data_IF_601808416760
#
_entry.id   IF_601808416760
#
_cell.length_a   1.000
_cell.length_b   1.000
_cell.length_c   1.000
_cell.angle_alpha   90.00
_cell.angle_beta   90.00
_cell.angle_gamma   90.00
#
_symmetry.space_group_name_H-M   'P 1'
#
loop_
_entity.id
_entity.type
_entity.pdbx_description
1 polymer ?
#
# COMPACT_ATOMS: atom_id res chain seq x y z
N UNK A 1 -10.52 5.94 -16.33
CA UNK A 1 -11.00 6.98 -15.93
C UNK A 1 -10.86 7.84 -17.44
N UNK A 2 -11.93 8.39 -17.88
CA UNK A 2 -11.40 9.31 -19.40
C UNK A 2 -11.53 10.75 -18.50
N UNK A 3 -10.52 11.18 -18.65
CA UNK A 3 -10.59 12.29 -18.09
C UNK A 3 -10.71 13.86 -19.21
N UNK A 4 -11.43 14.61 -19.09
CA UNK A 4 -11.83 15.64 -19.86
C UNK A 4 -11.20 16.75 -20.05
N UNK A 5 -10.22 16.95 -21.05
CA UNK A 5 -9.05 18.00 -21.17
C UNK A 5 -9.29 18.89 -20.73
N UNK A 6 -10.63 19.81 -20.71
CA UNK A 6 -10.52 21.18 -20.18
C UNK A 6 -10.67 21.50 -18.62
N UNK A 7 -10.75 20.54 -17.69
CA UNK A 7 -10.65 20.75 -16.12
C UNK A 7 -9.80 19.41 -15.93
N UNK A 8 -8.67 19.49 -15.21
CA UNK A 8 -7.80 18.76 -14.59
C UNK A 8 -7.83 17.89 -13.45
N UNK A 9 -8.61 17.01 -13.43
CA UNK A 9 -8.93 16.48 -11.99
C UNK A 9 -8.04 17.09 -10.76
N UNK A 10 -9.15 17.20 -9.69
CA UNK A 10 -7.95 17.48 -8.45
C UNK A 10 -7.19 16.16 -7.53
N UNK A 11 -6.20 16.52 -7.21
CA UNK A 11 -5.28 15.67 -6.65
C UNK A 11 -6.47 14.41 -5.35
N UNK A 12 -6.86 14.96 -5.02
CA UNK A 12 -7.69 14.29 -4.11
C UNK A 12 -8.83 13.19 -4.66
N UNK A 13 -9.37 13.63 -5.82
CA UNK A 13 -10.16 12.55 -7.21
C UNK A 13 -8.47 11.95 -7.82
N UNK A 14 -7.65 11.88 -8.27
CA UNK A 14 -6.79 10.78 -8.62
C UNK A 14 -6.39 10.11 -7.52
N UNK A 15 -6.26 10.26 -6.27
CA UNK A 15 -5.87 9.28 -5.60
C UNK A 15 -6.91 8.71 -5.05
N UNK A 16 -8.31 8.96 -4.73
CA UNK A 16 -9.49 8.58 -4.81
C UNK A 16 -9.58 7.57 -5.95
N UNK A 17 -9.91 7.62 -7.20
CA UNK A 17 -9.42 6.76 -8.05
C UNK A 17 -8.96 5.99 -8.54
N UNK A 18 -7.25 6.18 -8.03
CA UNK A 18 -6.53 5.16 -7.92
C UNK A 18 -6.20 4.06 -6.76
N UNK A 19 -6.78 4.67 -5.29
CA UNK A 19 -7.28 3.39 -4.64
C UNK A 19 -8.49 2.77 -4.92
N UNK A 20 -9.24 2.81 -5.78
CA UNK A 20 -10.82 2.65 -5.94
C UNK A 20 -10.16 1.61 -7.06
N UNK A 21 -9.07 1.34 -7.42
CA UNK A 21 -8.54 0.63 -9.01
C UNK A 21 -8.29 -0.40 -8.68
N UNK A 22 -8.61 -1.71 -8.69
CA UNK A 22 -8.10 -3.40 -8.50
C UNK A 22 -6.52 -3.67 -9.23
N UNK A 23 -6.59 -2.43 -9.95
CA UNK A 23 -5.33 -2.91 -11.76
C UNK A 23 -4.42 -1.92 -11.19
N UNK A 24 -4.63 -0.89 -10.40
CA UNK A 24 -3.63 -0.08 -10.38
C UNK A 24 -2.67 -0.15 -9.58
N UNK A 25 -1.56 0.33 -9.81
CA UNK A 25 -0.46 0.11 -8.84
C UNK A 25 -0.08 1.02 -7.25
N UNK A 26 0.49 -0.08 -6.66
CA UNK A 26 0.64 1.21 -4.95
C UNK A 26 0.83 2.44 -5.73
N UNK A 27 0.65 3.44 -4.44
CA UNK A 27 0.31 5.24 -4.72
C UNK A 27 1.38 5.74 -3.72
N UNK A 28 2.36 6.29 -4.25
CA UNK A 28 3.47 7.19 -3.67
C UNK A 28 3.10 8.19 -3.62
N UNK A 29 2.66 9.15 -2.19
CA UNK A 29 2.03 10.57 -1.85
C UNK A 29 3.05 11.03 -1.63
N UNK A 30 3.61 11.84 -2.47
CA UNK A 30 4.67 13.17 -1.45
C UNK A 30 4.21 13.91 -1.28
N UNK A 31 4.51 14.84 0.12
CA UNK A 31 4.06 15.92 0.63
C UNK A 31 5.38 16.49 1.36
N UNK A 32 5.17 17.66 1.53
CA UNK A 32 6.05 18.68 2.40
C UNK A 32 5.82 19.27 3.75
N UNK A 33 6.71 18.65 4.43
CA UNK A 33 7.16 18.91 6.07
C UNK A 33 6.42 17.63 6.80
N UNK A 34 6.27 16.15 5.99
CA UNK A 34 5.51 14.83 6.45
C UNK A 34 3.66 14.81 7.09
N UNK A 35 3.00 16.17 5.90
CA UNK A 35 1.77 16.07 6.11
C UNK A 35 0.66 15.23 5.42
N UNK A 36 1.17 13.93 5.17
CA UNK A 36 0.88 12.91 4.05
C UNK A 36 -0.06 12.34 4.89
N UNK A 37 -0.02 12.28 6.18
CA UNK A 37 -1.16 10.98 7.07
C UNK A 37 -2.24 11.91 7.63
N UNK A 38 -1.95 12.94 8.20
CA UNK A 38 -3.07 14.31 8.44
C UNK A 38 -3.91 14.57 7.40
N UNK A 39 -3.35 14.54 5.94
CA UNK A 39 -4.26 14.80 5.08
C UNK A 39 -4.65 13.61 4.31
N UNK A 40 -4.55 12.67 4.41
CA UNK A 40 -5.24 11.34 4.12
C UNK A 40 -5.97 11.44 4.75
N UNK A 41 -6.14 11.14 6.43
CA UNK A 41 -6.98 10.99 7.13
C UNK A 41 -8.49 12.38 7.22
N UNK A 42 -7.62 13.18 7.35
CA UNK A 42 -8.72 14.45 7.64
C UNK A 42 -9.38 14.74 6.22
N UNK A 43 -8.96 14.03 5.15
CA UNK A 43 -9.40 14.28 3.80
C UNK A 43 -10.49 13.08 3.41
N UNK A 44 -10.45 12.12 4.04
CA UNK A 44 -11.16 10.88 4.35
C UNK A 44 -10.97 9.99 3.12
N UNK A 45 -9.39 10.18 2.50
CA UNK A 45 -9.06 9.00 1.37
C UNK A 45 -8.61 8.09 2.04
N UNK A 46 -8.10 8.03 3.46
CA UNK A 46 -8.27 6.92 4.05
C UNK A 46 -9.40 6.59 5.10
N UNK A 47 -9.25 5.59 5.72
CA UNK A 47 -10.11 5.44 7.04
C UNK A 47 -9.02 4.34 8.27
N UNK A 48 -8.93 5.25 9.16
CA UNK A 48 -8.64 5.09 10.67
C UNK A 48 -8.50 3.08 10.82
N UNK A 49 -9.64 2.90 10.55
CA UNK A 49 -10.12 1.20 10.81
C UNK A 49 -9.74 0.51 10.49
N UNK A 50 -9.44 0.59 8.80
CA UNK A 50 -9.01 -0.25 8.01
C UNK A 50 -7.73 0.10 7.23
N UNK A 51 -6.91 1.10 8.26
CA UNK A 51 -5.49 1.37 7.56
C UNK A 51 -4.44 0.86 8.96
N UNK A 52 -3.49 -0.01 8.05
CA UNK A 52 -2.32 -0.33 8.89
C UNK A 52 -1.37 0.85 8.52
N UNK A 53 -0.84 1.38 9.59
CA UNK A 53 0.23 2.42 9.22
C UNK A 53 1.67 1.78 9.49
N UNK A 54 2.53 1.60 8.82
CA UNK A 54 3.91 1.17 9.02
C UNK A 54 5.02 2.17 8.80
N UNK A 55 5.41 2.79 10.36
CA UNK A 55 6.52 3.49 10.64
C UNK A 55 7.67 2.97 10.84
N UNK A 56 8.85 3.42 9.92
CA UNK A 56 10.31 2.47 9.93
C UNK A 56 11.24 3.45 11.18
N UNK A 57 11.53 2.62 12.14
CA UNK A 57 12.36 3.38 13.42
C UNK A 57 13.43 4.25 12.39
N UNK A 58 13.75 5.26 13.08
CA UNK A 58 14.96 6.17 12.29
C UNK A 58 15.87 5.84 13.44
N UNK A 59 16.06 5.25 14.41
CA UNK A 59 16.84 5.16 15.38
C UNK A 59 17.67 3.51 14.94
N UNK A 60 18.93 3.64 14.45
CA UNK A 60 19.63 2.34 14.19
C UNK A 60 19.80 1.57 15.13
N UNK A 61 19.40 1.60 16.26
CA UNK A 61 19.50 0.37 17.04
C UNK A 61 18.25 -0.68 17.12
N UNK A 62 16.94 0.21 16.59
CA UNK A 62 16.09 -0.75 16.37
C UNK A 62 15.52 -1.36 15.58
N UNK A 63 16.82 -0.98 14.38
CA UNK A 63 16.42 -1.64 13.31
C UNK A 63 16.87 -3.21 13.22
N UNK A 64 16.21 -4.15 14.07
CA UNK A 64 16.31 -5.69 14.02
C UNK A 64 15.63 -6.51 13.26
N UNK A 65 16.50 -7.40 12.78
CA UNK A 65 15.52 -7.99 11.92
C UNK A 65 14.46 -8.76 12.02
N UNK A 66 14.21 -8.84 13.75
CA UNK A 66 12.90 -9.25 13.80
C UNK A 66 12.12 -8.44 13.99
N UNK A 67 12.84 -7.07 13.88
CA UNK A 67 11.43 -6.23 13.62
C UNK A 67 10.85 -5.61 12.55
N UNK A 68 11.69 -6.16 11.39
CA UNK A 68 11.22 -6.21 10.25
C UNK A 68 10.64 -7.73 10.08
N UNK A 69 10.64 -8.50 10.12
CA UNK A 69 9.80 -9.44 10.08
C UNK A 69 8.63 -9.55 10.82
N UNK A 70 8.26 -8.47 11.86
CA UNK A 70 6.93 -8.18 12.41
C UNK A 70 6.65 -7.08 11.57
N UNK A 71 6.44 -6.52 10.98
CA UNK A 71 6.67 -5.67 9.76
C UNK A 71 6.07 -6.17 8.63
N UNK A 72 6.92 -7.29 7.85
CA UNK A 72 6.45 -8.34 7.22
C UNK A 72 5.21 -8.65 7.15
N UNK A 73 5.38 -9.03 8.60
CA UNK A 73 3.99 -10.12 8.70
C UNK A 73 2.52 -9.33 9.02
N UNK A 74 3.00 -7.81 9.51
CA UNK A 74 1.65 -7.14 9.58
C UNK A 74 1.40 -6.65 8.01
N UNK A 75 1.92 -6.40 6.85
CA UNK A 75 1.85 -6.31 5.62
C UNK A 75 1.21 -7.40 5.44
N UNK A 76 1.58 -8.41 5.37
CA UNK A 76 0.67 -9.89 4.93
C UNK A 76 -0.18 -10.05 5.44
N UNK A 77 -0.96 -9.51 6.56
CA UNK A 77 -2.11 -9.79 7.81
C UNK A 77 -3.23 -8.92 6.72
N UNK A 78 -2.37 -7.47 6.45
CA UNK A 78 -3.28 -6.64 6.12
C UNK A 78 -3.79 -6.66 4.40
N UNK A 79 -2.87 -7.44 3.81
CA UNK A 79 -3.21 -8.06 2.28
C UNK A 79 -4.08 -9.17 2.80
N UNK A 80 -4.09 -9.86 3.32
CA UNK A 80 -5.38 -11.29 3.97
C UNK A 80 -6.72 -10.81 3.87
N UNK A 81 -6.66 -9.51 4.66
CA UNK A 81 -7.92 -8.74 5.43
C UNK A 81 -8.46 -7.95 4.23
N UNK A 82 -7.77 -7.37 3.24
CA UNK A 82 -8.02 -6.59 2.28
C UNK A 82 -8.00 -4.91 3.31
N UNK A 83 -7.06 -4.77 3.86
CA UNK A 83 -6.94 -3.46 4.79
C UNK A 83 -5.75 -2.61 4.16
N UNK A 84 -5.65 -1.64 4.22
CA UNK A 84 -5.08 -0.18 3.39
C UNK A 84 -3.26 -0.69 4.36
N UNK A 85 -2.49 -0.63 3.45
CA UNK A 85 -1.49 -0.12 4.33
C UNK A 85 -0.30 0.96 3.99
N UNK A 86 -0.20 1.76 4.89
CA UNK A 86 0.52 3.05 4.44
C UNK A 86 2.11 3.15 5.36
N UNK A 87 3.09 3.05 4.07
CA UNK A 87 4.69 2.87 4.30
C UNK A 87 4.93 4.23 4.86
N UNK A 88 5.86 4.40 5.76
CA UNK A 88 6.44 5.90 6.05
C UNK A 88 7.79 5.90 6.68
N UNK A 89 8.87 6.19 6.09
CA UNK A 89 9.81 5.79 6.49
C UNK A 89 10.59 4.48 6.76
N UNK A 90 10.40 3.72 5.77
CA UNK A 90 10.18 2.35 5.35
C UNK A 90 11.40 1.75 4.61
N UNK A 91 12.78 2.07 4.64
CA UNK A 91 13.98 1.81 3.66
C UNK A 91 14.25 0.24 3.41
N UNK A 92 14.16 -0.13 4.99
CA UNK A 92 14.69 -1.84 5.43
C UNK A 92 13.38 -2.80 4.70
N UNK A 93 12.75 -2.59 4.72
CA UNK A 93 11.33 -3.17 4.10
C UNK A 93 10.88 -3.17 2.34
N UNK A 94 11.73 -2.61 1.92
CA UNK A 94 11.54 -2.49 0.31
C UNK A 94 12.18 -3.86 -0.48
N UNK A 95 13.56 -4.00 0.26
CA UNK A 95 13.87 -5.56 -0.32
C UNK A 95 13.08 -6.29 -0.30
N UNK A 96 12.26 -6.91 1.02
CA UNK A 96 11.22 -7.74 1.11
C UNK A 96 10.04 -7.39 0.32
N UNK A 97 9.20 -6.41 0.33
CA UNK A 97 8.20 -6.31 -0.83
C UNK A 97 8.53 -6.24 -2.17
N UNK A 98 9.65 -6.14 -2.44
CA UNK A 98 10.16 -6.07 -3.67
C UNK A 98 9.04 -6.75 -4.72
N UNK A 99 8.77 -7.82 -4.78
CA UNK A 99 7.41 -8.10 -5.44
C UNK A 99 6.40 -8.34 -5.40
N UNK A 100 5.98 -7.52 -4.04
CA UNK A 100 4.24 -6.93 -3.93
C UNK A 100 4.40 -6.03 -4.82
N UNK A 101 5.69 -5.06 -4.61
CA UNK A 101 5.33 -3.54 -4.75
C UNK A 101 5.44 -3.55 -6.69
N UNK A 102 6.22 -4.55 -7.51
CA UNK A 102 6.32 -4.95 -8.68
C UNK A 102 5.08 -5.39 -8.99
N UNK A 103 4.21 -5.97 -8.52
CA UNK A 103 2.58 -6.84 -8.80
C UNK A 103 3.06 -7.78 -9.16
N UNK A 104 4.70 -8.75 -9.13
CA UNK A 104 4.88 -10.15 -9.99
C UNK A 104 4.77 -11.02 -8.52
N UNK A 105 3.15 -11.15 -9.07
CA UNK A 105 2.43 -12.36 -8.78
C UNK A 105 2.35 -13.51 -9.36
N UNK A 106 2.15 -14.91 -8.71
CA UNK A 106 2.27 -15.87 -9.58
C UNK A 106 0.68 -16.17 -9.06
N UNK A 107 0.10 -17.10 -10.21
CA UNK A 107 -1.29 -17.77 -10.41
C UNK A 107 -1.14 -19.12 -10.34
N UNK A 108 -2.15 -19.52 -9.38
CA UNK A 108 -2.18 -21.18 -9.50
C UNK A 108 -3.86 -21.31 -9.82
N UNK A 109 -3.75 -21.96 -10.60
CA UNK A 109 -5.26 -22.58 -11.63
C UNK A 109 -5.32 -24.23 -10.90
N UNK A 110 -5.98 -23.82 -10.26
CA UNK A 110 -6.99 -25.44 -9.78
C UNK A 110 -7.99 -26.20 -10.98
N UNK A 111 -7.34 -26.90 -11.25
CA UNK A 111 -8.23 -27.38 -12.39
C UNK A 111 -9.79 -28.15 -12.52
N UNK A 112 -9.81 -28.50 -11.04
CA UNK A 112 -10.92 -29.20 -10.57
C UNK A 112 -11.96 -27.86 -10.17
N UNK A 113 -11.59 -26.87 -9.80
CA UNK A 113 -12.53 -26.02 -9.45
C UNK A 113 -12.92 -24.53 -10.48
N UNK A 114 -11.74 -24.49 -10.95
CA UNK A 114 -11.77 -23.89 -11.93
C UNK A 114 -11.09 -22.07 -11.69
N UNK A 115 -11.43 -22.31 -10.10
CA UNK A 115 -10.57 -21.02 -9.23
C UNK A 115 -8.83 -20.65 -9.63
N UNK A 116 -8.65 -19.54 -9.77
CA UNK A 116 -7.36 -19.17 -9.90
C UNK A 116 -6.92 -17.89 -8.30
N UNK A 117 -5.79 -18.73 -8.25
CA UNK A 117 -5.46 -17.72 -7.21
C UNK A 117 -4.17 -17.16 -7.15
N UNK A 118 -4.09 -15.75 -6.17
CA UNK A 118 -3.03 -15.24 -6.72
C UNK A 118 -1.93 -15.40 -5.84
N UNK A 119 -0.84 -15.73 -5.94
CA UNK A 119 0.24 -15.96 -4.89
C UNK A 119 1.42 -15.26 -5.11
N UNK A 120 2.05 -14.95 -3.69
CA UNK A 120 3.18 -14.02 -3.62
C UNK A 120 4.34 -15.38 -3.13
#
# INVERSE_FOLDING_TARGET
>A
VKFDRKTHPKVQQLISANLNDPSARHLMVLTKNGAALPLLFGTKLLDELDTTVLIGSEFPDDKTELHLVTQINQVKLAMASGSTVVLLNHDNIYEALYDVLNQRYLYKSDSRTGRTLKLL
#
